data_IF_955822881772
#
_entry.id   IF_955822881772
#
_cell.length_a   1.000
_cell.length_b   1.000
_cell.length_c   1.000
_cell.angle_alpha   90.00
_cell.angle_beta   90.00
_cell.angle_gamma   90.00
#
_symmetry.space_group_name_H-M   'P 1'
#
loop_
_entity.id
_entity.type
_entity.pdbx_description
1 polymer ?
#
# COMPACT_ATOMS: atom_id res chain seq x y z
N UNK A 1 -15.77 16.38 -7.58
CA UNK A 1 -14.15 16.27 -7.34
C UNK A 1 -14.18 15.33 -6.37
N UNK A 2 -14.81 14.60 -5.43
CA UNK A 2 -14.39 13.80 -4.14
C UNK A 2 -13.25 12.73 -4.44
N UNK A 3 -13.01 12.10 -5.66
CA UNK A 3 -12.42 11.09 -5.99
C UNK A 3 -11.01 11.51 -5.99
N UNK A 4 -10.55 12.60 -6.79
CA UNK A 4 -9.14 12.74 -6.68
C UNK A 4 -8.22 12.65 -5.95
N UNK A 5 -8.50 13.19 -4.96
CA UNK A 5 -8.06 13.20 -3.83
C UNK A 5 -7.67 12.05 -3.43
N UNK A 6 -8.68 10.99 -3.25
CA UNK A 6 -8.54 9.72 -2.66
C UNK A 6 -7.19 8.97 -3.95
N UNK A 7 -7.43 9.24 -5.02
CA UNK A 7 -6.44 8.73 -6.08
C UNK A 7 -5.32 9.12 -5.80
N UNK A 8 -4.65 10.21 -5.20
CA UNK A 8 -3.55 11.03 -5.23
C UNK A 8 -2.72 10.11 -4.07
N UNK A 9 -3.90 10.18 -3.11
CA UNK A 9 -3.20 9.65 -1.79
C UNK A 9 -3.10 8.03 -1.81
N UNK A 10 -4.15 7.60 -2.38
CA UNK A 10 -3.90 5.73 -2.46
C UNK A 10 -2.50 5.51 -3.46
N UNK A 11 -2.27 6.46 -3.86
CA UNK A 11 -0.99 6.09 -4.59
C UNK A 11 0.14 6.30 -3.90
N UNK A 12 0.29 7.44 -3.15
CA UNK A 12 1.29 7.71 -2.02
C UNK A 12 1.15 6.43 -1.14
N UNK A 13 0.19 6.22 -1.08
CA UNK A 13 0.32 4.67 0.26
C UNK A 13 0.60 3.58 -0.64
N UNK A 14 0.49 3.47 -1.84
CA UNK A 14 1.20 2.40 -2.86
C UNK A 14 2.63 2.34 -2.66
N UNK A 15 2.75 3.85 -2.76
CA UNK A 15 4.09 4.46 -3.24
C UNK A 15 5.46 3.65 -1.90
N UNK A 16 4.64 4.44 -0.25
CA UNK A 16 5.07 4.06 0.82
C UNK A 16 4.87 3.09 1.19
N UNK A 17 4.49 1.57 1.19
CA UNK A 17 4.38 0.67 1.21
C UNK A 17 3.44 0.35 2.35
N UNK A 18 2.65 0.91 2.42
CA UNK A 18 1.37 0.64 3.61
C UNK A 18 0.56 -0.22 3.27
N UNK A 19 0.42 -0.77 2.01
CA UNK A 19 -0.20 -2.23 1.60
C UNK A 19 0.19 -3.25 2.00
N UNK A 20 -0.12 -4.22 2.78
CA UNK A 20 0.75 -5.53 2.77
C UNK A 20 -0.34 -6.50 2.86
N UNK A 21 0.35 -7.69 2.82
CA UNK A 21 -0.83 -9.43 2.95
C UNK A 21 -1.76 -9.24 2.50
N UNK A 22 -1.33 -9.06 0.50
CA UNK A 22 -2.19 -8.96 -0.30
C UNK A 22 -2.75 -10.65 -0.51
N UNK A 23 -4.10 -10.99 -0.53
CA UNK A 23 -4.38 -12.64 -0.63
C UNK A 23 -6.12 -12.50 -1.65
N UNK A 24 -5.93 -13.53 -2.66
CA UNK A 24 -7.01 -14.11 -3.29
C UNK A 24 -7.59 -14.80 -2.75
N UNK A 25 -8.86 -15.15 -2.52
CA UNK A 25 -9.35 -16.38 -2.37
C UNK A 25 -10.46 -16.29 -3.39
N UNK A 26 -10.40 -17.36 -4.10
CA UNK A 26 -11.57 -17.51 -5.23
C UNK A 26 -13.12 -18.49 -4.40
N UNK A 27 -13.95 -17.67 -5.07
CA UNK A 27 -15.17 -18.73 -4.25
C UNK A 27 -15.50 -19.90 -4.85
N UNK A 28 -15.13 -20.23 -6.08
CA UNK A 28 -15.14 -21.71 -6.75
C UNK A 28 -14.40 -22.03 -8.30
N UNK A 29 -13.93 -22.64 -9.05
CA UNK A 29 -13.98 -22.53 -9.98
C UNK A 29 -14.36 -22.53 -10.81
N UNK A 30 -15.92 -22.46 -10.81
CA UNK A 30 -16.82 -21.51 -11.75
C UNK A 30 -17.24 -20.85 -11.38
N UNK A 31 -16.85 -19.92 -10.44
CA UNK A 31 -17.47 -18.38 -10.33
C UNK A 31 -17.00 -17.39 -10.61
N UNK A 32 -17.16 -16.29 -11.43
CA UNK A 32 -16.53 -15.48 -12.23
C UNK A 32 -16.07 -14.52 -11.23
N UNK A 33 -16.18 -14.64 -10.22
CA UNK A 33 -15.75 -13.77 -9.03
C UNK A 33 -14.55 -14.42 -8.10
N UNK A 34 -13.93 -13.59 -7.48
CA UNK A 34 -12.86 -13.39 -6.25
C UNK A 34 -12.93 -12.65 -5.63
N UNK A 35 -12.63 -12.75 -4.01
CA UNK A 35 -12.29 -12.02 -3.24
C UNK A 35 -11.13 -11.48 -2.99
N UNK A 36 -10.56 -10.40 -2.81
CA UNK A 36 -9.35 -9.92 -2.49
C UNK A 36 -8.99 -9.45 -1.21
N UNK A 37 -8.19 -9.58 -0.18
CA UNK A 37 -8.08 -9.39 0.88
C UNK A 37 -6.63 -8.56 1.44
N UNK A 38 -6.64 -7.82 2.34
CA UNK A 38 -5.47 -6.81 2.09
C UNK A 38 -5.41 -6.65 3.52
N UNK A 39 -4.25 -6.16 4.20
CA UNK A 39 -4.08 -5.35 5.31
C UNK A 39 -3.11 -3.99 4.73
N UNK A 40 -3.53 -3.22 5.78
CA UNK A 40 -3.21 -1.72 5.12
C UNK A 40 -2.95 -1.20 6.53
N UNK A 41 -1.32 -0.67 6.95
CA UNK A 41 -1.29 0.49 8.35
C UNK A 41 -1.28 2.03 8.06
N UNK A 42 -2.13 2.57 8.64
CA UNK A 42 -2.41 4.28 8.38
C UNK A 42 -1.18 4.39 8.68
N UNK A 43 -0.52 5.66 8.26
CA UNK A 43 0.17 6.77 8.27
C UNK A 43 0.51 7.11 9.72
N UNK A 44 -0.41 7.31 10.02
CA UNK A 44 -0.24 8.08 11.72
C UNK A 44 -0.98 7.57 12.84
N UNK A 45 -1.51 6.25 12.71
CA UNK A 45 -2.39 6.19 13.40
C UNK A 45 -1.90 4.40 13.99
N UNK A 46 -1.59 4.48 15.27
CA UNK A 46 -1.31 2.51 15.74
C UNK A 46 -2.77 2.01 15.79
N UNK A 47 -2.62 1.39 14.54
CA UNK A 47 -3.27 0.18 14.20
C UNK A 47 -3.54 -0.12 12.89
N UNK A 48 -3.97 -1.19 12.48
CA UNK A 48 -4.23 -2.27 11.52
C UNK A 48 -6.03 -2.09 10.38
N UNK A 49 -5.74 -1.61 9.63
CA UNK A 49 -6.95 -1.63 8.45
C UNK A 49 -6.91 -2.59 7.36
N UNK A 50 -8.12 -2.97 7.58
CA UNK A 50 -8.67 -4.54 6.62
C UNK A 50 -9.31 -4.33 5.69
N UNK A 51 -9.31 -4.65 4.04
CA UNK A 51 -9.40 -4.13 3.35
C UNK A 51 -9.73 -5.47 2.46
N UNK A 52 -11.17 -5.43 1.71
CA UNK A 52 -11.74 -6.62 0.70
C UNK A 52 -11.93 -5.58 -0.55
N UNK A 53 -12.12 -6.38 -1.45
CA UNK A 53 -12.29 -6.11 -2.85
C UNK A 53 -13.35 -7.44 -3.10
N UNK A 54 -14.64 -7.31 -3.74
CA UNK A 54 -15.04 -8.51 -4.76
C UNK A 54 -14.85 -8.03 -6.10
N UNK A 55 -14.08 -8.56 -6.99
CA UNK A 55 -13.66 -8.43 -8.26
C UNK A 55 -14.16 -9.61 -9.25
N UNK A 56 -15.01 -9.13 -10.64
CA UNK A 56 -15.04 -9.48 -12.20
C UNK A 56 -13.45 -10.51 -12.45
N UNK A 57 -13.37 -11.72 -12.45
CA UNK A 57 -12.13 -12.69 -13.15
C UNK A 57 -12.88 -12.72 -14.55
N UNK A 58 -14.06 -11.66 -15.20
CA UNK A 58 -14.45 -11.83 -16.56
C UNK A 58 -13.79 -10.68 -16.71
N UNK A 59 -12.76 -10.34 -18.16
CA UNK A 59 -12.42 -9.06 -18.95
C UNK A 59 -13.12 -8.27 -19.84
N UNK A 60 -13.53 -7.04 -19.43
CA UNK A 60 -12.22 -5.90 -18.44
C UNK A 60 -12.84 -6.31 -16.85
N UNK A 61 -11.00 -6.72 -16.20
CA UNK A 61 -10.98 -6.70 -15.13
C UNK A 61 -12.37 -5.52 -14.16
N UNK A 62 -12.82 -6.20 -13.63
CA UNK A 62 -13.75 -4.78 -12.78
C UNK A 62 -14.30 -5.03 -11.14
N UNK A 63 -14.20 -4.45 -10.54
CA UNK A 63 -14.11 -3.97 -8.97
C UNK A 63 -15.66 -4.05 -8.65
N UNK A 64 -16.66 -5.07 -8.35
CA UNK A 64 -17.48 -4.94 -7.88
C UNK A 64 -17.82 -4.16 -6.56
N UNK A 65 -17.25 -4.64 -5.61
CA UNK A 65 -17.57 -3.85 -4.26
C UNK A 65 -15.88 -3.96 -3.72
N UNK A 66 -15.88 -2.75 -3.00
CA UNK A 66 -14.85 -2.45 -2.20
C UNK A 66 -14.93 -2.15 -0.84
N UNK A 67 -14.13 -2.59 0.60
CA UNK A 67 -14.53 -1.89 1.71
C UNK A 67 -13.38 -2.14 2.57
N UNK A 68 -13.27 -1.12 3.39
CA UNK A 68 -12.37 -1.08 4.14
C UNK A 68 -12.67 -1.05 5.54
N UNK A 69 -12.05 -1.26 6.39
CA UNK A 69 -12.39 -0.91 7.87
C UNK A 69 -11.85 0.24 8.51
N UNK A 70 -11.68 1.85 7.86
CA UNK A 70 -11.38 2.91 8.09
C UNK A 70 -12.55 3.41 8.21
N UNK A 71 -12.65 4.54 9.40
CA UNK A 71 -14.20 5.27 9.61
C UNK A 71 -14.25 5.98 7.93
N UNK A 72 -13.58 6.34 7.43
CA UNK A 72 -13.71 6.86 5.88
C UNK A 72 -14.68 5.79 4.77
N UNK A 73 -13.66 4.47 5.26
CA UNK A 73 -14.48 3.25 4.36
C UNK A 73 -15.46 2.57 4.39
N UNK A 74 -16.56 3.35 5.56
CA UNK A 74 -18.09 3.18 5.39
C UNK A 74 -18.96 3.53 4.90
N UNK A 75 -18.02 4.46 3.93
CA UNK A 75 -18.66 5.49 2.77
C UNK A 75 -18.58 5.27 1.00
N UNK A 76 -18.22 3.87 0.81
CA UNK A 76 -17.54 3.54 -0.34
C UNK A 76 -16.21 4.51 -0.94
N UNK A 77 -14.69 4.07 -0.99
CA UNK A 77 -13.70 4.94 -1.47
C UNK A 77 -12.93 6.01 -0.59
N UNK A 78 -12.28 4.88 0.46
CA UNK A 78 -10.91 5.59 1.09
C UNK A 78 -10.09 5.60 0.11
N UNK A 79 -8.83 6.46 0.65
CA UNK A 79 -7.34 6.46 0.39
C UNK A 79 -6.93 5.05 0.31
N UNK A 80 -7.03 4.29 1.45
CA UNK A 80 -6.53 2.97 1.64
C UNK A 80 -6.93 2.18 0.17
N UNK A 81 -8.26 2.09 -0.05
CA UNK A 81 -8.63 1.04 -0.95
C UNK A 81 -8.22 1.32 -2.19
N UNK A 82 -8.08 2.63 -2.69
CA UNK A 82 -6.99 3.39 -3.65
C UNK A 82 -5.77 2.61 -3.64
N UNK A 83 -5.05 3.15 -2.37
CA UNK A 83 -3.85 2.41 -2.87
C UNK A 83 -3.70 1.02 -2.76
N UNK A 84 -4.66 -0.05 -2.29
CA UNK A 84 -4.79 -1.35 -2.94
C UNK A 84 -4.82 -1.78 -4.12
N UNK A 85 -5.45 -0.98 -4.81
CA UNK A 85 -6.09 -0.84 -6.35
C UNK A 85 -4.78 -0.47 -7.17
N UNK A 86 -3.62 -0.11 -6.95
CA UNK A 86 -2.64 0.49 -7.07
C UNK A 86 -1.54 -0.62 -6.95
N UNK A 87 -1.58 -1.31 -5.84
CA UNK A 87 -0.68 -2.37 -5.44
C UNK A 87 -1.27 -3.58 -6.46
N UNK A 88 -2.23 -3.95 -6.80
CA UNK A 88 -3.09 -4.97 -7.78
C UNK A 88 -2.78 -4.52 -9.18
N UNK A 89 -2.86 -3.32 -9.66
CA UNK A 89 -2.33 -2.77 -10.64
C UNK A 89 -1.38 -3.33 -11.48
N UNK A 90 -0.41 -3.39 -10.14
CA UNK A 90 1.49 -3.39 -10.28
C UNK A 90 1.71 -2.37 -11.01
N UNK A 91 1.74 -1.34 -11.30
CA UNK A 91 2.43 0.00 -12.07
C UNK A 91 3.64 -0.24 -10.82
N UNK A 92 4.99 0.10 -11.19
CA UNK A 92 6.13 0.74 -10.44
C UNK A 92 6.16 2.08 -11.18
N UNK A 93 5.44 3.54 -10.92
CA UNK A 93 6.27 4.42 -12.22
C UNK A 93 7.67 4.55 -12.51
N UNK A 94 7.86 4.14 -13.42
CA UNK A 94 9.43 4.67 -14.02
C UNK A 94 10.09 5.61 -14.17
N UNK A 95 8.74 6.73 -13.10
CA UNK A 95 9.09 8.12 -12.82
C UNK A 95 9.66 8.71 -11.35
N UNK A 96 9.22 7.76 -10.88
CA UNK A 96 9.52 7.68 -9.49
C UNK A 96 10.55 7.95 -8.50
N UNK A 97 11.49 7.54 -9.05
CA UNK A 97 13.24 7.57 -8.58
C UNK A 97 13.59 9.37 -8.81
N UNK A 98 12.69 10.03 -9.70
CA UNK A 98 13.57 11.37 -10.13
C UNK A 98 12.67 12.57 -9.77
N UNK A 99 11.33 12.24 -8.97
CA UNK A 99 10.72 13.27 -8.52
C UNK A 99 10.33 12.88 -7.15
N UNK A 100 11.28 12.71 -6.34
CA UNK A 100 10.82 12.15 -5.02
C UNK A 100 11.03 13.80 -4.40
N UNK A 101 10.37 14.04 -2.96
CA UNK A 101 10.78 15.04 -2.58
C UNK A 101 11.50 15.04 -1.87
N UNK A 102 12.15 16.49 -1.47
CA UNK A 102 13.09 16.98 -0.77
C UNK A 102 13.18 16.11 0.83
N UNK A 103 12.45 16.07 1.48
CA UNK A 103 12.43 15.65 2.04
C UNK A 103 12.11 13.77 2.52
N UNK A 104 11.81 13.05 1.28
CA UNK A 104 12.37 12.05 1.10
C UNK A 104 13.81 11.48 0.76
N UNK A 105 14.32 11.92 0.45
CA UNK A 105 15.81 12.11 0.24
C UNK A 105 16.68 12.34 1.74
N UNK A 106 17.45 11.18 1.97
CA UNK A 106 18.57 11.21 3.01
C UNK A 106 18.88 12.58 3.32
N UNK A 107 18.85 13.30 4.09
CA UNK A 107 19.32 14.70 5.19
C UNK A 107 20.87 15.14 4.39
N UNK A 108 20.69 16.26 3.40
CA UNK A 108 21.96 16.07 2.70
C UNK A 108 22.57 16.86 3.48
N UNK A 109 22.42 18.05 4.34
CA UNK A 109 23.04 18.60 5.37
C UNK A 109 23.69 18.06 6.38
N UNK A 110 23.06 16.52 7.29
CA UNK A 110 23.63 16.04 8.03
C UNK A 110 24.09 14.38 8.07
N UNK A 111 24.93 14.46 6.46
CA UNK A 111 25.13 12.97 6.32
C UNK A 111 25.95 12.37 7.56
N UNK A 112 26.61 11.62 8.30
CA UNK A 112 27.67 11.19 8.93
C UNK A 112 28.62 10.61 8.33
N UNK A 113 30.08 11.64 7.97
CA UNK A 113 30.91 10.70 7.01
C UNK A 113 31.11 9.58 7.30
N UNK A 114 31.01 8.73 6.39
CA UNK A 114 31.36 7.43 6.66
C UNK A 114 32.88 6.85 6.86
N UNK A 115 33.11 7.05 8.52
CA UNK A 115 34.14 6.07 8.48
C UNK A 115 34.15 4.83 8.12
N UNK A 116 35.37 4.38 7.67
CA UNK A 116 35.43 3.39 7.20
C UNK A 116 35.35 2.04 7.48
N UNK A 117 33.77 1.29 7.94
CA UNK A 117 33.57 0.27 8.81
C UNK A 117 33.36 -0.68 7.92
N UNK A 118 34.81 -1.26 7.44
CA UNK A 118 34.81 -2.84 7.38
C UNK A 118 34.06 -3.96 7.91
N UNK A 119 32.97 -4.60 7.00
CA UNK A 119 32.09 -5.39 7.75
C UNK A 119 30.54 -5.56 8.22
N UNK A 120 29.72 -5.26 7.04
CA UNK A 120 28.38 -5.30 7.64
C UNK A 120 28.11 -6.95 7.83
N UNK A 121 28.85 -7.26 8.88
CA UNK A 121 28.04 -8.45 9.33
C UNK A 121 27.34 -8.34 10.16
N UNK A 122 25.76 -8.95 10.59
CA UNK A 122 24.67 -8.88 11.83
C UNK A 122 24.48 -7.40 12.11
N UNK A 123 23.17 -7.31 11.23
CA UNK A 123 22.13 -7.06 12.74
C UNK A 123 20.96 -7.31 12.28
N UNK A 124 20.89 -8.31 11.88
CA UNK A 124 19.55 -9.06 12.29
C UNK A 124 18.71 -8.91 13.37
N UNK A 125 18.10 -8.12 13.70
CA UNK A 125 16.43 -8.18 14.65
C UNK A 125 15.94 -6.74 15.28
N UNK A 126 15.01 -6.92 14.65
CA UNK A 126 14.28 -5.53 15.58
C UNK A 126 13.48 -6.21 17.25
N UNK A 127 14.12 -5.62 18.07
CA UNK A 127 14.04 -5.71 19.46
C UNK A 127 12.28 -4.87 19.59
N UNK A 128 11.46 -5.73 19.30
CA UNK A 128 9.85 -5.26 20.15
C UNK A 128 10.14 -6.02 21.80
N UNK A 129 9.44 -5.25 22.59
CA UNK A 129 9.35 -6.16 24.01
C UNK A 129 10.10 -5.36 25.04
N UNK A 130 9.83 -4.43 26.35
CA UNK A 130 8.48 -4.22 27.14
C UNK A 130 8.52 -2.58 27.38
#
# INVERSE_FOLDING_TARGET
MQCYRQYIRGLNFYKEGYIHKIMINEISDTCQMCYIRSKCYPSMHKGVYEQWLLVSKEEPFQVVKANCTCPAGCGEGCTHIAGLLFALEGRPSIDELEDMPCTSKPCQWNQPKTLCVQNWEMIQEPHYLT
#
